data_IF_315134921172
#
_entry.id   IF_315134921172
#
_cell.length_a   1.000
_cell.length_b   1.000
_cell.length_c   1.000
_cell.angle_alpha   90.00
_cell.angle_beta   90.00
_cell.angle_gamma   90.00
#
_symmetry.space_group_name_H-M   'P 1'
#
loop_
_entity.id
_entity.type
_entity.pdbx_description
1 polymer ?
#
# COMPACT_ATOMS: atom_id res chain seq x y z
N UNK A 1 -55.80 -25.20 -60.45
CA UNK A 1 -55.14 -26.10 -61.65
C UNK A 1 -53.43 -25.97 -61.28
N UNK A 2 -52.50 -27.13 -61.28
CA UNK A 2 -52.55 -28.23 -61.57
C UNK A 2 -50.90 -27.95 -62.52
N UNK A 3 -49.91 -28.23 -62.70
CA UNK A 3 -49.28 -29.31 -61.43
C UNK A 3 -47.75 -29.24 -61.07
N UNK A 4 -47.54 -30.13 -59.66
CA UNK A 4 -47.15 -31.57 -60.14
C UNK A 4 -46.07 -31.75 -60.90
N UNK A 5 -44.66 -32.34 -60.54
CA UNK A 5 -44.31 -33.11 -59.28
C UNK A 5 -42.86 -33.04 -59.80
N UNK A 6 -41.63 -33.55 -58.52
CA UNK A 6 -41.85 -34.73 -57.90
C UNK A 6 -40.75 -34.88 -56.99
N UNK A 7 -40.61 -36.28 -56.09
CA UNK A 7 -39.79 -36.45 -55.25
C UNK A 7 -40.06 -38.11 -54.65
N UNK A 8 -39.29 -38.53 -55.05
CA UNK A 8 -38.55 -39.36 -53.69
C UNK A 8 -37.31 -39.59 -53.37
N UNK A 9 -36.56 -40.47 -52.31
CA UNK A 9 -37.18 -41.37 -51.36
C UNK A 9 -35.61 -41.87 -50.39
N UNK A 10 -35.91 -41.70 -49.12
CA UNK A 10 -35.06 -43.05 -48.34
C UNK A 10 -35.16 -44.47 -48.59
N UNK A 11 -34.40 -45.45 -47.76
CA UNK A 11 -34.81 -45.81 -47.02
C UNK A 11 -33.50 -45.64 -45.96
N UNK A 12 -33.92 -46.70 -44.64
CA UNK A 12 -32.93 -46.85 -43.15
C UNK A 12 -33.23 -48.36 -43.04
N UNK A 13 -32.25 -48.81 -41.81
CA UNK A 13 -32.53 -49.94 -41.54
C UNK A 13 -31.69 -50.90 -41.98
N UNK A 14 -30.77 -52.08 -41.46
CA UNK A 14 -30.52 -52.93 -40.26
C UNK A 14 -29.25 -53.62 -40.29
N UNK A 15 -29.24 -54.48 -39.13
CA UNK A 15 -27.59 -55.03 -38.70
C UNK A 15 -27.26 -56.53 -39.42
N UNK A 16 -25.75 -56.67 -39.45
CA UNK A 16 -25.06 -57.38 -39.05
C UNK A 16 -24.09 -57.80 -38.19
N UNK A 17 -23.50 -58.52 -37.46
CA UNK A 17 -22.45 -58.58 -36.81
C UNK A 17 -20.85 -59.14 -37.21
N UNK A 18 -19.52 -59.29 -37.82
CA UNK A 18 -19.03 -60.16 -36.90
C UNK A 18 -17.49 -59.76 -36.89
N UNK A 19 -17.02 -59.48 -35.54
CA UNK A 19 -15.41 -60.35 -35.53
C UNK A 19 -14.15 -59.82 -36.76
N UNK A 20 -12.93 -59.62 -35.15
CA UNK A 20 -11.91 -59.71 -35.35
C UNK A 20 -11.10 -58.96 -36.33
N UNK A 21 -9.95 -58.61 -36.08
CA UNK A 21 -8.80 -59.16 -35.31
C UNK A 21 -7.92 -57.59 -34.97
N UNK A 22 -7.05 -57.61 -33.87
CA UNK A 22 -6.78 -56.61 -33.05
C UNK A 22 -5.66 -56.04 -33.75
N UNK A 23 -5.22 -54.82 -33.37
CA UNK A 23 -3.82 -54.00 -33.02
C UNK A 23 -3.61 -53.11 -31.83
N UNK A 24 -3.34 -53.52 -30.39
CA UNK A 24 -2.57 -52.63 -29.26
C UNK A 24 -1.94 -51.57 -29.53
N UNK A 25 -2.17 -50.28 -29.75
CA UNK A 25 -1.13 -48.80 -30.07
C UNK A 25 -1.50 -48.52 -28.43
N UNK A 26 -0.79 -49.01 -27.49
CA UNK A 26 -0.43 -48.01 -26.49
C UNK A 26 -0.13 -46.83 -26.32
N UNK A 27 -1.31 -45.81 -26.28
CA UNK A 27 -0.29 -44.48 -25.90
C UNK A 27 -0.44 -44.23 -24.82
N UNK A 28 1.39 -44.06 -25.09
CA UNK A 28 1.85 -43.45 -23.63
C UNK A 28 1.44 -42.14 -23.21
N UNK A 29 0.98 -42.10 -22.31
CA UNK A 29 0.61 -40.50 -21.31
C UNK A 29 2.20 -40.11 -21.43
N UNK A 30 2.63 -39.00 -22.25
CA UNK A 30 3.43 -38.25 -21.61
C UNK A 30 2.89 -37.63 -20.00
N UNK A 31 3.21 -38.09 -19.37
CA UNK A 31 3.32 -37.03 -18.02
C UNK A 31 4.06 -35.71 -18.55
N UNK A 32 3.82 -34.68 -18.17
CA UNK A 32 3.96 -33.38 -18.00
C UNK A 32 4.33 -33.04 -16.64
N UNK A 33 5.41 -33.48 -16.50
CA UNK A 33 6.20 -33.83 -15.39
C UNK A 33 6.77 -32.13 -15.40
N UNK A 34 5.85 -30.76 -14.73
CA UNK A 34 6.43 -30.03 -14.21
C UNK A 34 7.68 -29.80 -13.74
N UNK A 35 8.65 -29.33 -14.36
CA UNK A 35 9.92 -29.26 -13.63
C UNK A 35 10.10 -28.21 -12.96
N UNK A 36 9.91 -28.24 -11.38
CA UNK A 36 10.22 -27.56 -10.55
C UNK A 36 11.41 -26.19 -10.64
N UNK A 37 11.66 -25.00 -10.99
CA UNK A 37 12.90 -24.22 -11.49
C UNK A 37 13.48 -24.08 -10.26
N UNK A 38 14.21 -25.04 -9.62
CA UNK A 38 15.07 -24.07 -8.59
C UNK A 38 15.28 -22.65 -8.68
N UNK A 39 14.83 -22.51 -7.51
CA UNK A 39 15.27 -20.44 -7.33
C UNK A 39 16.80 -20.69 -7.70
N UNK A 40 17.40 -19.44 -8.27
CA UNK A 40 18.78 -18.65 -7.83
C UNK A 40 19.12 -18.10 -6.46
N UNK A 41 20.49 -18.47 -5.82
CA UNK A 41 20.58 -18.27 -4.10
C UNK A 41 20.09 -16.70 -4.03
N UNK A 42 20.25 -15.84 -5.19
CA UNK A 42 19.47 -14.72 -4.83
C UNK A 42 17.90 -14.56 -4.70
N UNK A 43 17.56 -15.34 -5.48
CA UNK A 43 16.12 -15.53 -5.35
C UNK A 43 15.45 -16.18 -3.73
N UNK A 44 16.66 -16.82 -3.46
CA UNK A 44 16.81 -17.95 -2.14
C UNK A 44 16.71 -16.91 -1.20
N UNK A 45 17.52 -15.97 -1.21
CA UNK A 45 18.05 -15.02 0.19
C UNK A 45 16.85 -14.03 -0.09
N UNK A 46 16.35 -13.56 -0.75
CA UNK A 46 15.39 -12.97 -1.48
C UNK A 46 13.73 -13.31 -0.37
N UNK A 47 14.07 -14.23 -0.90
CA UNK A 47 12.76 -15.39 0.06
C UNK A 47 12.61 -15.44 1.35
N UNK A 48 13.96 -16.22 1.66
CA UNK A 48 14.23 -16.06 3.35
C UNK A 48 14.31 -14.39 4.02
N UNK A 49 14.80 -13.68 3.63
CA UNK A 49 14.89 -12.15 4.17
C UNK A 49 12.99 -11.85 4.13
N UNK A 50 12.95 -11.46 3.02
CA UNK A 50 11.15 -11.29 2.84
C UNK A 50 10.11 -11.67 3.85
N UNK A 51 10.76 -13.57 3.80
CA UNK A 51 9.07 -14.16 4.71
C UNK A 51 9.70 -14.22 6.35
N UNK A 52 10.84 -13.28 6.50
CA UNK A 52 11.06 -13.79 8.13
C UNK A 52 11.09 -12.20 8.29
N UNK A 53 11.30 -11.17 7.39
CA UNK A 53 10.44 -9.82 7.34
C UNK A 53 8.86 -9.83 7.57
N UNK A 54 7.87 -10.35 6.75
CA UNK A 54 6.15 -10.47 7.11
C UNK A 54 6.15 -11.57 8.50
N UNK A 55 6.77 -12.47 8.65
CA UNK A 55 6.81 -13.44 9.95
C UNK A 55 7.48 -13.73 10.60
N UNK A 56 8.27 -12.51 11.47
CA UNK A 56 9.38 -12.19 12.89
C UNK A 56 9.53 -13.63 13.34
N UNK A 57 8.26 -14.40 14.05
CA UNK A 57 7.71 -15.17 14.81
C UNK A 57 7.58 -16.50 14.47
N UNK A 58 8.33 -16.74 12.95
CA UNK A 58 7.89 -18.46 13.05
C UNK A 58 9.77 -18.28 12.97
N UNK A 59 9.62 -19.45 13.61
CA UNK A 59 10.50 -20.59 13.09
C UNK A 59 11.07 -21.41 11.62
N UNK A 60 11.81 -20.39 11.56
CA UNK A 60 12.25 -21.51 10.33
C UNK A 60 13.39 -22.55 10.62
N UNK A 61 13.38 -23.72 10.90
CA UNK A 61 14.06 -24.51 11.23
C UNK A 61 15.10 -25.29 9.93
N UNK A 62 16.27 -25.00 9.89
CA UNK A 62 17.17 -25.57 8.75
C UNK A 62 16.83 -26.75 8.84
N UNK A 63 16.13 -27.88 8.25
CA UNK A 63 16.47 -29.07 8.34
C UNK A 63 17.66 -29.71 8.38
N UNK A 64 18.62 -29.82 9.33
CA UNK A 64 20.13 -30.99 9.57
C UNK A 64 19.58 -32.41 8.61
N UNK A 65 20.40 -32.99 7.61
CA UNK A 65 20.09 -34.60 7.63
C UNK A 65 19.84 -35.66 8.62
N UNK A 66 18.50 -36.00 8.28
CA UNK A 66 18.09 -37.18 8.92
C UNK A 66 17.42 -38.34 7.85
N UNK A 67 17.96 -39.34 7.76
CA UNK A 67 17.60 -40.45 6.72
C UNK A 67 16.57 -41.53 7.40
N UNK A 68 15.30 -41.67 7.12
CA UNK A 68 14.07 -42.09 7.46
C UNK A 68 13.85 -41.60 9.27
N UNK A 69 13.06 -40.37 8.95
CA UNK A 69 12.12 -40.31 10.16
C UNK A 69 10.96 -39.54 8.98
N UNK A 70 9.61 -39.82 9.24
CA UNK A 70 8.44 -39.32 8.66
C UNK A 70 7.82 -38.42 9.60
N UNK A 71 8.21 -37.78 9.90
CA UNK A 71 7.88 -36.06 10.43
C UNK A 71 6.76 -35.98 9.70
N UNK A 72 5.70 -35.97 9.98
CA UNK A 72 4.04 -35.54 9.48
C UNK A 72 3.90 -33.92 9.31
N UNK A 73 4.75 -33.19 8.37
CA UNK A 73 3.95 -31.89 7.59
C UNK A 73 2.77 -31.47 7.72
N UNK A 74 1.94 -31.58 8.91
CA UNK A 74 0.53 -30.79 8.51
C UNK A 74 0.01 -29.69 7.55
N UNK A 75 1.13 -28.90 6.98
CA UNK A 75 1.09 -27.93 5.91
C UNK A 75 1.25 -28.75 4.55
N UNK A 76 -0.27 -28.87 3.88
CA UNK A 76 -0.02 -28.89 2.46
C UNK A 76 0.25 -27.95 1.57
N UNK A 77 1.77 -27.97 0.84
CA UNK A 77 2.37 -26.79 0.05
C UNK A 77 3.56 -26.08 0.74
N UNK A 78 4.79 -26.60 0.18
CA UNK A 78 6.14 -25.95 0.16
C UNK A 78 5.84 -24.44 -0.20
N UNK A 79 5.34 -23.70 -0.60
CA UNK A 79 4.80 -22.60 -1.64
C UNK A 79 3.57 -21.78 -1.27
N UNK A 80 3.43 -21.09 0.07
CA UNK A 80 2.51 -19.66 0.04
C UNK A 80 3.12 -18.80 -0.98
N UNK A 81 2.74 -18.37 -1.87
CA UNK A 81 2.91 -17.35 -2.83
C UNK A 81 2.65 -16.37 -1.61
N UNK A 82 3.63 -15.42 -1.64
CA UNK A 82 3.86 -14.36 -0.63
C UNK A 82 3.07 -13.15 -2.14
N UNK A 83 1.86 -12.69 -1.91
CA UNK A 83 1.49 -11.76 -2.07
C UNK A 83 1.73 -10.16 -1.25
N UNK A 84 1.82 -9.04 -2.16
CA UNK A 84 2.03 -7.90 -2.03
C UNK A 84 1.34 -6.69 -2.16
N UNK A 85 0.56 -5.68 -1.41
CA UNK A 85 -0.08 -4.57 -2.67
C UNK A 85 0.43 -3.22 -1.74
N UNK A 86 1.04 -2.92 -2.39
CA UNK A 86 1.57 -1.34 -2.08
C UNK A 86 1.04 -0.13 -2.37
N UNK A 87 -0.17 -0.09 -3.10
CA UNK A 87 -1.24 1.34 -3.32
C UNK A 87 -2.63 0.86 -3.22
N UNK A 88 -3.16 1.07 -2.12
CA UNK A 88 -4.06 1.33 -1.80
C UNK A 88 -5.15 2.25 -1.09
N UNK A 89 -6.50 2.58 -1.68
CA UNK A 89 -7.32 3.64 -0.81
C UNK A 89 -8.48 2.92 -0.32
N UNK A 90 -8.81 3.98 0.71
CA UNK A 90 -9.60 3.80 1.21
C UNK A 90 -10.84 4.56 2.11
N UNK A 91 -11.87 4.73 2.08
CA UNK A 91 -12.77 5.75 3.03
C UNK A 91 -12.21 6.72 3.23
N UNK A 92 -11.02 6.98 4.03
CA UNK A 92 -10.44 8.24 3.98
C UNK A 92 -10.22 9.07 3.38
N UNK A 93 -9.73 8.52 2.25
CA UNK A 93 -9.17 9.84 1.02
C UNK A 93 -10.63 9.54 0.12
N UNK A 94 -10.45 8.64 -0.91
CA UNK A 94 -11.76 8.44 -2.12
C UNK A 94 -12.30 6.98 -2.57
N UNK A 95 -11.51 6.19 -2.08
CA UNK A 95 -11.85 4.45 -1.70
C UNK A 95 -13.02 4.54 -1.25
N UNK A 96 -13.77 3.58 -1.48
CA UNK A 96 -15.26 3.02 -0.71
C UNK A 96 -15.03 1.61 -0.02
N UNK A 97 -13.91 1.31 0.62
CA UNK A 97 -14.38 0.37 1.97
C UNK A 97 -13.14 1.12 3.03
N UNK A 98 -13.61 1.34 4.10
CA UNK A 98 -13.22 1.03 5.17
C UNK A 98 -12.03 0.60 5.20
N UNK A 99 -10.74 1.43 5.87
CA UNK A 99 -9.68 0.90 6.26
C UNK A 99 -9.50 -0.63 6.84
N UNK A 100 -10.87 -1.67 7.81
CA UNK A 100 -10.81 -2.33 8.07
C UNK A 100 -11.19 -3.48 7.17
N UNK A 101 -12.38 -3.19 6.08
CA UNK A 101 -12.87 -3.78 5.25
C UNK A 101 -11.70 -3.81 3.82
N UNK A 102 -10.60 -2.83 3.78
CA UNK A 102 -9.46 -3.27 2.72
C UNK A 102 -8.75 -3.84 3.24
N UNK A 103 -8.64 -4.10 4.38
CA UNK A 103 -7.51 -5.30 4.98
C UNK A 103 -8.03 -6.71 4.91
N UNK A 104 -9.68 -6.33 5.49
CA UNK A 104 -10.17 -7.97 4.50
C UNK A 104 -10.18 -8.51 3.50
N UNK A 105 -10.85 -7.33 2.58
CA UNK A 105 -10.36 -8.10 1.32
C UNK A 105 -9.06 -8.09 0.80
N UNK A 106 -8.13 -7.38 1.49
CA UNK A 106 -6.47 -8.06 0.95
C UNK A 106 -6.42 -9.18 1.46
N UNK A 107 -7.09 -9.59 2.80
CA UNK A 107 -6.81 -11.49 3.09
C UNK A 107 -7.42 -12.01 2.25
N UNK A 108 -8.41 -11.99 1.39
CA UNK A 108 -9.62 -12.80 0.87
C UNK A 108 -8.57 -13.11 -0.46
N UNK A 109 -7.94 -12.08 -1.02
CA UNK A 109 -6.60 -12.12 -2.20
C UNK A 109 -5.68 -12.78 -1.64
N UNK A 110 -5.37 -13.49 -0.51
CA UNK A 110 -3.91 -13.90 -0.16
C UNK A 110 -2.93 -13.02 0.07
N UNK A 111 -3.08 -11.62 0.55
CA UNK A 111 -2.16 -10.47 0.54
C UNK A 111 -1.66 -10.37 1.88
N UNK A 112 -0.32 -10.44 1.94
CA UNK A 112 0.67 -10.48 3.20
C UNK A 112 0.73 -9.59 3.82
N UNK A 113 1.12 -8.56 2.73
CA UNK A 113 1.56 -6.99 3.63
C UNK A 113 0.96 -6.06 2.14
N UNK A 114 0.26 -5.69 3.24
CA UNK A 114 -0.26 -4.10 2.49
C UNK A 114 -0.23 -2.49 3.13
N UNK A 115 0.14 -1.97 2.17
CA UNK A 115 0.18 -0.14 2.32
C UNK A 115 -1.15 0.08 2.16
N UNK A 116 -1.68 1.01 2.82
CA UNK A 116 -2.51 1.39 2.89
C UNK A 116 -1.89 3.21 2.41
N UNK A 117 -2.23 4.25 1.58
CA UNK A 117 -1.89 5.06 0.69
C UNK A 117 -2.82 6.18 0.60
N UNK A 118 -3.72 6.74 1.62
CA UNK A 118 -4.88 7.16 1.25
C UNK A 118 -4.44 8.63 0.62
N UNK A 119 -5.33 9.22 0.00
CA UNK A 119 -4.63 10.49 -0.88
C UNK A 119 -4.53 11.67 0.78
N UNK A 120 -3.36 12.53 0.69
CA UNK A 120 -2.98 13.36 1.38
C UNK A 120 -3.54 13.10 3.58
N UNK A 121 -3.70 11.49 3.54
CA UNK A 121 -3.33 11.73 5.15
C UNK A 121 -3.33 10.04 5.56
N UNK A 122 -2.85 10.06 7.00
CA UNK A 122 -2.18 9.08 7.31
C UNK A 122 -3.75 8.57 8.64
N UNK A 123 -4.92 8.80 8.60
CA UNK A 123 -6.14 8.83 9.49
C UNK A 123 -6.67 7.26 9.50
N UNK A 124 -6.23 6.90 8.19
CA UNK A 124 -6.67 5.17 8.46
C UNK A 124 -5.74 4.26 8.98
N UNK A 125 -4.25 4.66 8.65
CA UNK A 125 -3.53 3.66 9.59
C UNK A 125 -3.47 2.70 10.78
N UNK A 126 -4.16 3.44 11.79
CA UNK A 126 -4.14 2.71 13.07
C UNK A 126 -5.51 1.72 12.90
N UNK A 127 -6.92 2.20 12.25
CA UNK A 127 -7.38 1.10 11.89
C UNK A 127 -7.25 -0.10 10.96
N UNK A 128 -6.62 -0.05 10.05
CA UNK A 128 -5.79 -0.65 8.73
C UNK A 128 -4.88 -1.77 9.83
N UNK A 129 -3.87 -1.33 10.80
CA UNK A 129 -3.63 -1.99 11.68
C UNK A 129 -3.78 -2.82 12.60
N UNK A 130 -5.16 -2.50 13.32
CA UNK A 130 -6.11 -3.14 14.23
C UNK A 130 -6.37 -4.50 13.33
N UNK A 131 -7.14 -4.07 12.11
CA UNK A 131 -7.79 -4.72 11.35
C UNK A 131 -6.94 -6.02 10.85
N UNK A 132 -5.20 -5.78 10.48
CA UNK A 132 -4.72 -6.94 9.86
C UNK A 132 -4.34 -7.70 11.08
N UNK A 133 -4.14 -7.33 12.06
CA UNK A 133 -3.48 -8.16 13.35
C UNK A 133 -4.09 -9.64 13.16
N UNK A 134 -5.79 -9.70 12.67
CA UNK A 134 -6.77 -10.65 13.27
C UNK A 134 -6.57 -11.89 12.01
N UNK A 135 -5.33 -11.05 10.77
CA UNK A 135 -5.23 -12.20 9.43
C UNK A 135 -3.68 -12.42 9.59
N UNK A 136 -3.01 -12.01 10.61
CA UNK A 136 -1.44 -12.00 10.62
C UNK A 136 -0.94 -11.39 9.15
N UNK A 137 -1.60 -10.07 8.93
CA UNK A 137 -1.12 -9.24 8.03
C UNK A 137 -0.12 -8.48 8.50
N UNK A 138 0.44 -8.00 7.83
CA UNK A 138 1.69 -6.45 7.95
C UNK A 138 1.27 -5.58 6.85
N UNK A 139 0.73 -4.80 7.49
CA UNK A 139 0.51 -2.64 7.35
C UNK A 139 2.07 -2.11 6.96
N UNK A 140 2.09 -1.37 5.55
CA UNK A 140 3.22 -0.39 5.77
C UNK A 140 2.22 0.71 6.16
N UNK A 141 2.61 1.61 6.51
CA UNK A 141 2.40 3.00 7.14
C UNK A 141 2.73 4.18 6.01
N UNK A 142 1.30 4.40 4.55
CA UNK A 142 1.82 5.44 4.04
C UNK A 142 0.47 6.18 3.70
N UNK A 143 1.06 7.15 2.53
CA UNK A 143 0.01 8.36 2.40
C UNK A 143 0.65 8.51 0.55
N UNK A 144 -0.35 8.46 0.02
CA UNK A 144 -0.02 9.21 -1.49
C UNK A 144 -0.49 10.78 -1.55
N UNK A 145 0.88 11.34 -1.46
CA UNK A 145 0.72 13.04 -1.63
C UNK A 145 0.65 13.85 -2.47
N UNK A 146 -0.58 14.47 -2.39
CA UNK A 146 -0.57 15.51 -3.95
C UNK A 146 0.51 16.01 -4.05
N UNK A 147 1.10 16.46 -5.47
CA UNK A 147 2.00 17.21 -5.83
C UNK A 147 1.52 18.17 -6.80
N UNK A 148 2.55 19.39 -7.44
CA UNK A 148 2.55 19.82 -8.95
C UNK A 148 3.78 19.35 -9.49
N UNK A 149 4.27 19.39 -10.79
CA UNK A 149 5.42 19.69 -11.46
C UNK A 149 5.09 20.16 -12.44
N UNK A 150 6.30 21.25 -12.14
CA UNK A 150 6.89 22.54 -13.08
C UNK A 150 7.90 22.35 -13.84
N UNK A 151 8.22 22.41 -14.96
CA UNK A 151 8.94 21.93 -16.10
C UNK A 151 10.15 23.24 -15.90
N UNK A 152 10.97 22.74 -15.88
CA UNK A 152 12.39 24.07 -15.81
C UNK A 152 12.47 24.61 -17.22
N UNK A 153 12.23 25.73 -17.29
CA UNK A 153 12.03 26.92 -18.29
C UNK A 153 10.89 27.66 -18.06
N UNK A 154 9.97 26.94 -17.50
CA UNK A 154 8.66 27.92 -18.00
C UNK A 154 7.98 28.16 -19.07
N UNK A 155 8.37 27.30 -20.04
CA UNK A 155 7.55 26.67 -21.21
C UNK A 155 6.22 25.73 -21.55
N UNK A 156 6.50 24.84 -20.44
CA UNK A 156 5.75 23.89 -20.46
C UNK A 156 4.81 24.41 -19.02
N UNK A 157 3.86 23.29 -19.11
CA UNK A 157 2.41 23.37 -18.58
C UNK A 157 2.91 22.13 -16.83
N UNK A 158 2.39 22.89 -15.82
CA UNK A 158 2.25 21.88 -14.73
C UNK A 158 1.37 21.07 -14.87
N UNK A 159 1.69 19.52 -13.94
CA UNK A 159 1.26 18.53 -14.48
C UNK A 159 0.92 18.14 -12.77
N UNK A 160 0.15 17.47 -12.33
CA UNK A 160 -0.21 16.90 -11.15
C UNK A 160 0.93 15.46 -11.10
N UNK A 161 1.25 15.55 -9.86
CA UNK A 161 2.33 14.40 -10.09
C UNK A 161 1.70 13.80 -8.18
N UNK A 162 2.09 12.44 -8.42
CA UNK A 162 1.76 11.88 -7.09
C UNK A 162 2.94 11.22 -6.65
N UNK A 163 3.49 10.97 -4.90
CA UNK A 163 4.63 10.72 -4.43
C UNK A 163 3.67 9.68 -3.37
N UNK A 164 4.58 8.19 -3.78
CA UNK A 164 4.07 7.65 -2.41
C UNK A 164 5.00 7.80 -1.15
N UNK A 165 4.50 8.04 0.03
CA UNK A 165 5.57 8.00 0.93
C UNK A 165 5.52 6.63 1.74
N UNK A 166 6.52 5.77 1.89
CA UNK A 166 6.35 4.30 2.85
C UNK A 166 7.28 4.78 4.17
N UNK A 167 6.22 4.76 5.35
CA UNK A 167 7.10 5.01 6.95
C UNK A 167 6.79 3.61 7.65
N UNK A 168 7.90 3.16 8.61
CA UNK A 168 7.76 2.40 9.38
C UNK A 168 6.51 2.05 10.39
N UNK A 169 6.65 1.13 11.12
CA UNK A 169 5.39 0.81 11.76
C UNK A 169 5.39 2.08 12.83
N UNK A 170 6.00 3.01 13.21
CA UNK A 170 5.54 4.01 14.16
C UNK A 170 5.26 5.10 13.71
N UNK A 171 5.45 5.05 12.61
CA UNK A 171 5.13 6.44 11.19
C UNK A 171 6.48 7.20 11.11
N UNK A 172 6.44 8.35 10.67
CA UNK A 172 7.65 9.70 10.36
C UNK A 172 7.60 10.06 12.14
N UNK A 173 9.02 10.23 11.77
CA UNK A 173 9.72 10.65 12.63
C UNK A 173 9.50 12.15 13.03
N UNK A 174 9.09 12.72 11.62
CA UNK A 174 8.75 14.71 11.87
C UNK A 174 7.32 14.65 11.98
N UNK A 175 6.55 13.77 12.34
CA UNK A 175 4.84 14.02 12.06
C UNK A 175 4.03 15.01 11.99
N UNK A 176 4.29 15.90 13.05
CA UNK A 176 3.61 17.40 12.95
C UNK A 176 3.89 18.04 11.61
N UNK A 177 5.56 18.20 11.00
CA UNK A 177 5.65 18.66 10.13
C UNK A 177 5.38 18.05 8.84
N UNK A 178 5.00 16.74 8.93
CA UNK A 178 4.05 16.27 7.87
C UNK A 178 2.72 16.58 7.74
N UNK A 179 2.29 16.45 8.93
CA UNK A 179 0.24 16.34 9.07
C UNK A 179 0.26 18.09 8.94
N UNK A 180 1.05 19.16 9.30
CA UNK A 180 0.84 20.23 8.72
C UNK A 180 0.69 20.63 6.71
N UNK A 181 1.72 20.28 6.34
CA UNK A 181 1.66 19.79 4.77
C UNK A 181 0.57 19.33 4.13
N UNK A 182 0.10 18.14 4.44
CA UNK A 182 -0.83 16.91 4.61
C UNK A 182 -2.09 18.14 5.07
N UNK A 183 -2.45 18.69 5.69
CA UNK A 183 -3.18 19.46 6.38
C UNK A 183 -3.91 20.67 5.25
N UNK A 184 -2.74 21.60 4.93
CA UNK A 184 -2.60 22.42 3.92
C UNK A 184 -2.96 22.14 2.57
N UNK A 185 -2.51 20.90 2.01
CA UNK A 185 -3.19 19.89 0.36
C UNK A 185 -4.75 20.02 0.96
N UNK A 186 -5.37 19.02 2.23
CA UNK A 186 -6.38 19.03 2.29
C UNK A 186 -7.66 20.04 2.47
N UNK A 187 -6.85 21.17 2.55
CA UNK A 187 -7.47 22.43 3.13
C UNK A 187 -7.50 23.19 1.32
N UNK A 188 -6.44 22.97 0.67
CA UNK A 188 -6.72 23.53 -0.84
C UNK A 188 -7.72 22.87 -1.49
N UNK A 189 -7.31 21.69 -1.36
CA UNK A 189 -8.47 20.59 -2.20
C UNK A 189 -9.88 21.08 -1.49
N UNK A 190 -10.28 21.16 -0.45
CA UNK A 190 -11.22 21.59 0.20
C UNK A 190 -12.18 22.83 -0.81
N UNK A 191 -11.32 24.35 -0.65
CA UNK A 191 -11.63 25.28 -1.72
C UNK A 191 -11.49 24.94 -3.40
N UNK A 192 -10.83 24.15 -3.56
CA UNK A 192 -11.04 23.65 -5.35
C UNK A 192 -11.98 23.07 -5.49
N UNK A 193 -12.48 22.24 -4.79
CA UNK A 193 -14.05 21.39 -4.58
C UNK A 193 -14.69 22.64 -4.43
N UNK A 194 -15.31 23.64 -3.84
CA UNK A 194 -16.21 24.88 -3.48
C UNK A 194 -16.16 25.29 -4.72
N UNK A 195 -14.87 25.68 -5.67
CA UNK A 195 -14.89 26.39 -6.81
C UNK A 195 -14.83 25.31 -7.90
N UNK A 196 -14.73 24.15 -8.26
CA UNK A 196 -15.61 22.86 -9.06
C UNK A 196 -17.13 23.13 -9.22
N UNK A 197 -17.37 22.68 -7.88
CA UNK A 197 -19.34 23.32 -7.45
C UNK A 197 -19.74 24.68 -8.26
N UNK A 198 -18.72 25.55 -7.50
CA UNK A 198 -19.65 27.06 -8.78
C UNK A 198 -19.36 27.12 -9.74
N UNK A 199 -18.21 26.62 -10.41
CA UNK A 199 -18.49 26.38 -12.04
C UNK A 199 -19.18 25.43 -12.55
N UNK A 200 -19.31 24.61 -11.99
CA UNK A 200 -20.85 23.75 -12.69
C UNK A 200 -22.06 24.21 -12.22
N UNK A 201 -22.34 25.12 -11.35
CA UNK A 201 -23.56 25.66 -10.97
C UNK A 201 -23.89 26.50 -11.92
N UNK A 202 -22.66 27.51 -12.09
CA UNK A 202 -22.62 28.45 -13.77
C UNK A 202 -23.09 27.95 -14.66
N UNK A 203 -22.30 26.99 -15.17
CA UNK A 203 -22.80 25.66 -16.13
C UNK A 203 -24.30 25.51 -16.34
N UNK A 204 -24.99 25.56 -15.33
CA UNK A 204 -26.49 24.72 -15.03
C UNK A 204 -26.66 23.97 -15.04
N UNK A 205 -25.18 22.92 -14.59
CA UNK A 205 -25.34 21.31 -13.37
C UNK A 205 -25.25 21.71 -11.90
N UNK A 206 -26.93 21.96 -11.78
CA UNK A 206 -26.66 22.34 -10.51
C UNK A 206 -26.67 20.95 -9.54
N UNK A 207 -25.42 21.41 -8.45
CA UNK A 207 -24.53 19.98 -7.35
C UNK A 207 -25.03 21.18 -5.74
N UNK A 208 -25.44 20.60 -4.94
CA UNK A 208 -25.32 21.26 -3.22
C UNK A 208 -23.83 20.45 -2.99
N UNK A 209 -23.44 21.91 -2.39
CA UNK A 209 -21.71 21.37 -1.68
C UNK A 209 -21.78 20.51 -0.88
N UNK A 210 -23.02 20.42 -0.02
CA UNK A 210 -23.18 19.25 1.08
C UNK A 210 -23.74 17.72 0.27
N UNK A 211 -23.81 17.70 -0.40
CA UNK A 211 -23.92 16.29 -1.51
C UNK A 211 -22.72 16.24 -1.56
N UNK A 212 -21.74 16.58 -1.94
CA UNK A 212 -20.41 16.38 -2.64
C UNK A 212 -19.36 16.13 -0.86
N UNK A 213 -19.37 16.90 0.13
CA UNK A 213 -19.13 16.69 1.66
C UNK A 213 -19.64 14.91 1.99
N UNK A 214 -20.79 14.76 1.80
CA UNK A 214 -21.80 14.02 2.49
C UNK A 214 -20.99 12.13 1.40
N UNK A 215 -20.76 12.71 -0.17
CA UNK A 215 -19.95 11.84 -0.68
C UNK A 215 -18.57 11.31 -0.51
N UNK A 216 -17.96 12.42 -0.19
CA UNK A 216 -16.51 12.49 0.34
C UNK A 216 -16.02 11.56 2.10
N UNK A 217 -17.81 11.90 3.01
CA UNK A 217 -17.75 11.76 4.18
C UNK A 217 -16.62 12.24 5.11
N UNK A 218 -17.05 12.21 6.62
CA UNK A 218 -17.02 12.89 7.34
C UNK A 218 -15.49 12.87 7.65
N UNK A 219 -15.30 14.17 7.71
CA UNK A 219 -13.14 14.46 8.37
C UNK A 219 -12.72 14.54 6.61
N UNK A 220 -13.06 13.93 5.74
CA UNK A 220 -12.69 13.72 4.43
C UNK A 220 -12.73 15.07 3.05
N UNK A 221 -11.45 15.36 2.84
CA UNK A 221 -11.42 16.65 1.89
C UNK A 221 -11.70 16.10 0.99
N UNK A 222 -12.76 16.93 0.05
CA UNK A 222 -13.69 16.26 -1.08
C UNK A 222 -12.63 16.45 -2.26
N UNK A 223 -12.12 15.41 -2.57
CA UNK A 223 -11.06 15.33 -4.29
C UNK A 223 -11.89 15.85 -5.39
N UNK A 224 -11.54 15.80 -6.70
CA UNK A 224 -12.20 15.60 -7.97
C UNK A 224 -12.84 14.62 -8.22
N UNK A 225 -12.87 13.54 -7.80
CA UNK A 225 -13.57 12.37 -7.93
C UNK A 225 -14.82 12.65 -7.13
N UNK A 226 -14.85 12.93 -5.62
CA UNK A 226 -16.54 13.36 -5.18
C UNK A 226 -17.55 14.14 -5.96
N UNK A 227 -16.78 15.19 -6.65
CA UNK A 227 -17.44 15.97 -7.41
C UNK A 227 -18.31 15.74 -9.00
N UNK A 228 -17.28 14.62 -9.13
CA UNK A 228 -17.34 13.11 -10.79
C UNK A 228 -19.04 12.55 -9.77
N UNK A 229 -18.50 12.00 -8.72
CA UNK A 229 -19.89 11.43 -8.04
C UNK A 229 -20.54 11.83 -7.96
N UNK A 230 -20.63 13.15 -7.53
CA UNK A 230 -22.11 13.65 -7.38
C UNK A 230 -23.06 14.65 -8.66
N UNK A 231 -22.00 14.25 -9.95
CA UNK A 231 -22.45 14.41 -11.26
C UNK A 231 -23.36 13.48 -11.28
N UNK A 232 -22.92 12.12 -11.62
CA UNK A 232 -23.48 10.58 -11.71
C UNK A 232 -24.72 10.66 -11.01
N UNK A 233 -24.52 10.77 -9.62
CA UNK A 233 -25.74 10.93 -8.30
C UNK A 233 -26.69 11.72 -8.98
N UNK A 234 -26.51 12.80 -9.18
CA UNK A 234 -27.59 13.83 -9.98
C UNK A 234 -28.02 13.98 -11.41
N UNK A 235 -27.72 12.65 -11.88
CA UNK A 235 -28.04 12.57 -13.43
C UNK A 235 -27.61 13.55 -14.37
N UNK A 236 -26.33 14.58 -14.15
CA UNK A 236 -25.81 15.26 -14.85
C UNK A 236 -25.10 14.55 -16.11
N UNK A 237 -24.48 13.28 -15.91
CA UNK A 237 -23.73 12.17 -16.62
C UNK A 237 -23.91 10.99 -15.99
N UNK A 238 -23.54 10.20 -17.18
CA UNK A 238 -23.80 8.45 -16.80
C UNK A 238 -22.88 7.72 -16.02
N UNK A 239 -21.26 8.57 -15.76
CA UNK A 239 -20.27 7.93 -15.35
C UNK A 239 -19.38 8.88 -15.25
N UNK A 240 -18.07 8.44 -14.30
CA UNK A 240 -17.34 9.17 -13.62
C UNK A 240 -16.58 9.72 -14.93
N UNK A 241 -16.04 8.32 -15.79
CA UNK A 241 -15.32 8.65 -17.44
C UNK A 241 -15.78 10.19 -17.80
N UNK A 242 -16.92 10.19 -18.19
CA UNK A 242 -17.96 11.38 -18.58
C UNK A 242 -17.98 12.64 -18.10
N UNK A 243 -18.02 12.21 -16.59
CA UNK A 243 -17.65 13.21 -15.78
C UNK A 243 -16.38 13.93 -16.32
N UNK A 244 -15.42 13.33 -15.73
CA UNK A 244 -13.71 14.06 -15.92
C UNK A 244 -13.46 14.21 -17.42
N UNK A 245 -14.43 13.81 -18.56
CA UNK A 245 -14.31 14.03 -20.38
C UNK A 245 -14.77 15.45 -20.72
N UNK A 246 -15.83 15.66 -19.71
CA UNK A 246 -16.54 16.87 -20.39
C UNK A 246 -16.66 18.21 -18.95
N UNK A 247 -16.02 17.92 -18.02
CA UNK A 247 -15.93 18.79 -17.32
C UNK A 247 -14.89 19.28 -16.23
N UNK A 248 -14.31 18.19 -15.58
CA UNK A 248 -13.08 17.97 -14.54
C UNK A 248 -11.62 17.50 -14.84
N UNK A 249 -11.39 17.26 -16.36
CA UNK A 249 -9.99 17.42 -16.70
C UNK A 249 -9.13 18.39 -16.59
N UNK A 250 -8.11 18.08 -16.92
CA UNK A 250 -7.27 19.35 -16.20
C UNK A 250 -7.20 20.60 -18.01
N UNK A 251 -7.82 22.24 -16.70
CA UNK A 251 -7.75 23.05 -18.03
C UNK A 251 -9.77 22.76 -18.47
N UNK A 252 -10.10 21.87 -17.88
CA UNK A 252 -11.76 21.86 -18.14
C UNK A 252 -12.56 22.82 -17.93
N UNK A 253 -13.83 23.49 -18.66
CA UNK A 253 -14.81 23.81 -17.63
C UNK A 253 -15.05 24.16 -16.24
N UNK A 254 -14.77 23.21 -15.44
CA UNK A 254 -15.22 22.82 -14.36
C UNK A 254 -14.20 22.61 -13.44
N UNK A 255 -12.83 22.74 -14.07
CA UNK A 255 -11.33 22.14 -13.07
C UNK A 255 -10.96 23.66 -12.81
N UNK A 256 -10.38 22.84 -11.56
CA UNK A 256 -9.76 24.31 -10.41
C UNK A 256 -8.49 23.71 -9.81
N UNK A 257 -7.22 24.60 -9.78
CA UNK A 257 -6.18 24.38 -9.15
C UNK A 257 -6.34 24.10 -7.60
N UNK A 258 -5.44 23.50 -7.07
CA UNK A 258 -5.62 23.60 -5.18
C UNK A 258 -4.27 24.79 -4.74
N UNK A 259 -3.03 23.71 -3.97
CA UNK A 259 -2.30 24.47 -3.40
C UNK A 259 -1.94 23.12 -3.08
N UNK A 260 -1.08 22.36 -3.49
CA UNK A 260 -0.27 20.87 -3.76
C UNK A 260 0.72 21.65 -3.98
N UNK A 261 2.12 21.23 -2.89
CA UNK A 261 3.30 21.87 -2.87
C UNK A 261 3.85 20.93 -4.36
N UNK A 262 5.20 21.77 -5.08
CA UNK A 262 5.93 20.72 -5.65
C UNK A 262 6.46 19.75 -5.45
N UNK A 263 6.56 18.46 -6.38
CA UNK A 263 6.88 17.15 -6.17
C UNK A 263 8.10 17.26 -5.50
N UNK A 264 9.28 17.72 -5.72
CA UNK A 264 11.16 17.68 -5.23
C UNK A 264 10.44 18.31 -3.81
N UNK A 265 9.72 19.10 -3.20
CA UNK A 265 9.23 19.71 -1.61
C UNK A 265 9.18 18.58 -1.58
N UNK A 266 8.24 18.01 -1.95
CA UNK A 266 7.59 16.57 -1.41
C UNK A 266 8.51 15.60 -1.13
N UNK A 267 9.22 14.99 -1.85
CA UNK A 267 10.06 13.76 -1.95
C UNK A 267 10.90 14.20 -0.83
N UNK A 268 11.80 15.81 -0.32
CA UNK A 268 12.16 15.92 0.00
C UNK A 268 11.72 16.02 1.85
N UNK A 269 10.52 16.58 1.71
CA UNK A 269 9.91 16.41 3.31
C UNK A 269 9.63 14.76 3.82
N UNK A 270 9.41 13.52 2.12
CA UNK A 270 9.27 12.55 2.62
C UNK A 270 10.73 11.87 3.18
N UNK A 271 11.72 12.15 3.14
CA UNK A 271 13.41 11.88 3.07
C UNK A 271 13.18 12.10 4.56
N UNK A 272 13.18 13.82 4.68
CA UNK A 272 13.46 14.31 6.28
C UNK A 272 12.95 13.91 7.43
N UNK A 273 11.28 13.47 6.74
CA UNK A 273 10.66 12.79 7.88
C UNK A 273 10.53 10.96 8.57
N UNK A 274 11.60 10.24 7.31
CA UNK A 274 11.86 9.32 7.38
C UNK A 274 11.47 7.89 7.02
N UNK A 275 11.00 8.61 5.82
CA UNK A 275 9.89 7.68 4.80
C UNK A 275 10.88 7.20 3.66
N UNK A 276 10.23 6.86 2.93
CA UNK A 276 10.74 6.25 1.71
C UNK A 276 9.77 6.86 0.53
N UNK A 277 10.14 7.78 -0.41
CA UNK A 277 9.79 8.54 -1.31
C UNK A 277 9.54 7.59 -2.80
N UNK A 278 8.26 7.41 -3.52
CA UNK A 278 7.95 6.83 -4.42
C UNK A 278 7.34 7.13 -5.64
N UNK A 279 7.79 7.27 -7.07
CA UNK A 279 6.76 7.87 -7.79
C UNK A 279 5.48 7.15 -8.35
N UNK A 280 4.74 7.20 -7.81
CA UNK A 280 3.25 6.65 -7.89
C UNK A 280 2.76 6.96 -9.91
N UNK A 281 2.21 5.54 -10.20
CA UNK A 281 2.08 5.69 -11.53
C UNK A 281 2.14 6.17 -12.80
N UNK A 282 3.62 6.60 -13.10
CA UNK A 282 4.21 7.31 -13.76
C UNK A 282 3.85 7.28 -15.55
N UNK A 283 2.69 6.61 -15.98
CA UNK A 283 2.01 5.98 -16.94
C UNK A 283 0.93 6.72 -17.24
N UNK A 284 0.63 7.92 -15.91
CA UNK A 284 -0.42 9.05 -16.00
C UNK A 284 0.41 10.40 -16.55
N UNK A 285 1.16 10.62 -16.33
CA UNK A 285 2.16 11.37 -16.70
C UNK A 285 2.37 12.03 -18.30
N UNK A 286 2.63 13.42 -18.15
CA UNK A 286 3.05 13.86 -19.67
C UNK A 286 4.51 13.22 -20.76
N UNK A 287 5.31 13.85 -19.44
CA UNK A 287 6.88 13.61 -19.39
C UNK A 287 7.10 12.93 -18.26
N UNK A 288 6.90 11.73 -17.82
CA UNK A 288 7.47 11.06 -16.68
C UNK A 288 8.88 10.88 -17.01
N UNK A 289 9.63 10.51 -18.15
CA UNK A 289 10.97 10.67 -18.14
C UNK A 289 11.46 11.93 -17.48
N UNK A 290 11.56 13.38 -17.62
CA UNK A 290 11.95 14.33 -16.92
C UNK A 290 11.54 14.18 -15.28
N UNK A 291 10.07 13.83 -15.08
CA UNK A 291 10.12 13.77 -13.97
C UNK A 291 10.63 12.80 -13.02
N UNK A 292 11.31 11.46 -13.79
CA UNK A 292 12.02 10.73 -12.87
C UNK A 292 12.90 11.63 -12.62
N UNK A 293 14.00 11.77 -13.49
CA UNK A 293 15.50 12.53 -13.64
C UNK A 293 15.41 13.23 -12.26
N UNK A 294 14.35 14.75 -12.16
CA UNK A 294 14.09 15.37 -11.25
C UNK A 294 14.23 15.10 -10.28
N UNK A 295 13.33 14.10 -9.86
CA UNK A 295 12.80 13.45 -8.32
C UNK A 295 13.61 12.36 -7.85
N UNK A 296 14.53 11.98 -8.84
CA UNK A 296 15.78 11.38 -8.29
C UNK A 296 17.18 12.21 -8.41
N UNK A 297 16.92 13.44 -8.89
CA UNK A 297 18.28 14.46 -8.11
C UNK A 297 17.62 15.59 -6.78
N UNK A 298 16.42 14.90 -6.01
CA UNK A 298 16.01 15.27 -4.81
C UNK A 298 15.87 14.55 -4.00
N UNK A 299 16.32 13.16 -3.97
CA UNK A 299 16.11 11.63 -3.51
C UNK A 299 15.37 11.05 -3.51
N UNK A 300 14.36 11.08 -5.01
CA UNK A 300 13.06 9.63 -4.89
C UNK A 300 14.31 8.49 -4.57
N UNK A 301 13.66 7.60 -3.89
CA UNK A 301 14.21 6.01 -3.41
C UNK A 301 13.17 5.15 -4.63
N UNK A 302 12.16 5.18 -5.30
CA UNK A 302 11.49 4.17 -6.33
C UNK A 302 10.51 4.89 -7.06
N UNK A 303 9.65 3.76 -7.82
CA UNK A 303 8.82 4.30 -8.93
C UNK A 303 8.23 2.89 -8.73
N UNK A 304 6.82 3.44 -9.72
CA UNK A 304 5.87 1.79 -9.95
C UNK A 304 6.22 1.79 -11.11
N UNK A 305 6.70 0.27 -11.67
CA UNK A 305 6.94 -0.08 -12.80
C UNK A 305 6.25 -1.39 -12.78
N UNK A 306 5.44 -2.01 -12.03
CA UNK A 306 4.36 -2.45 -11.93
C UNK A 306 2.92 -2.70 -11.79
N UNK A 307 2.20 -3.55 -12.40
CA UNK A 307 0.53 -3.17 -12.77
C UNK A 307 0.06 -5.00 -12.58
N UNK A 308 -1.34 -4.59 -12.74
CA UNK A 308 -1.81 -6.14 -12.91
C UNK A 308 -1.45 -6.73 -14.29
N UNK A 309 -1.44 -5.97 -15.18
CA UNK A 309 -1.17 -6.46 -16.56
C UNK A 309 0.30 -6.66 -16.99
N UNK A 310 1.13 -6.30 -15.89
CA UNK A 310 2.89 -6.93 -15.90
C UNK A 310 3.36 -5.74 -15.30
N UNK A 311 4.88 -6.11 -16.00
CA UNK A 311 6.14 -5.35 -15.94
C UNK A 311 5.90 -4.43 -17.31
N UNK A 312 6.17 -2.86 -17.03
CA UNK A 312 6.58 -1.83 -17.78
C UNK A 312 7.93 -1.86 -17.78
N UNK A 313 8.33 -1.98 -19.20
CA UNK A 313 9.44 -2.06 -19.35
C UNK A 313 10.22 -0.38 -19.35
N UNK A 314 10.01 0.43 -20.26
CA UNK A 314 10.43 1.66 -20.11
C UNK A 314 10.76 2.25 -18.72
N UNK A 315 9.68 2.24 -17.05
CA UNK A 315 9.78 2.58 -16.44
C UNK A 315 10.51 1.95 -15.35
N UNK A 316 10.55 0.83 -15.69
CA UNK A 316 12.07 -0.32 -15.07
C UNK A 316 13.44 -0.07 -15.23
N UNK A 317 13.55 0.42 -16.82
CA UNK A 317 15.04 0.43 -17.62
C UNK A 317 15.15 2.22 -16.86
N UNK A 318 14.27 3.27 -16.86
CA UNK A 318 14.72 4.45 -16.47
C UNK A 318 14.98 4.20 -14.40
N UNK A 319 14.45 3.15 -13.76
CA UNK A 319 15.01 2.60 -12.52
C UNK A 319 16.26 2.33 -12.20
N UNK A 320 16.47 1.19 -13.58
CA UNK A 320 17.71 1.13 -13.58
C UNK A 320 18.82 2.12 -13.86
N UNK A 321 18.33 3.26 -14.68
CA UNK A 321 19.60 4.06 -15.25
C UNK A 321 19.48 5.31 -13.85
N UNK A 322 18.31 5.31 -12.46
CA UNK A 322 18.90 6.35 -12.10
C UNK A 322 18.95 5.74 -10.60
N UNK A 323 18.69 4.37 -10.27
CA UNK A 323 18.99 3.35 -8.73
C UNK A 323 17.99 3.45 -7.93
N UNK A 324 16.61 3.40 -8.99
CA UNK A 324 15.24 3.38 -7.97
C UNK A 324 14.55 2.29 -7.82
N UNK A 325 14.50 2.02 -6.63
CA UNK A 325 13.77 0.80 -6.27
C UNK A 325 12.00 0.47 -7.09
N UNK A 326 11.86 -0.69 -7.79
CA UNK A 326 10.87 -0.43 -8.77
C UNK A 326 9.58 -1.67 -7.76
N UNK A 327 8.51 -0.61 -7.62
CA UNK A 327 7.59 -1.22 -7.09
C UNK A 327 6.09 -1.15 -8.06
N UNK A 328 5.18 -1.60 -7.29
CA UNK A 328 3.60 -1.34 -7.71
C UNK A 328 2.85 -2.01 -7.10
N UNK A 329 1.23 -1.31 -6.69
CA UNK A 329 0.53 -1.30 -6.26
C UNK A 329 -0.86 -1.27 -7.56
N UNK A 330 -2.05 -1.68 -7.11
CA UNK A 330 -3.33 -2.15 -7.92
C UNK A 330 -3.96 -0.72 -7.67
N UNK A 331 -3.63 0.11 -6.95
CA UNK A 331 -4.41 1.50 -7.21
C UNK A 331 -6.05 1.72 -6.80
N UNK A 332 -5.87 0.75 -5.92
CA UNK A 332 -7.46 -0.26 -5.86
C UNK A 332 -8.20 0.70 -4.67
N UNK A 333 -9.62 1.21 -5.04
CA UNK A 333 -10.10 1.90 -4.37
C UNK A 333 -11.85 1.64 -4.22
N UNK A 334 -12.05 0.37 -4.55
CA UNK A 334 -13.33 -0.47 -4.60
C UNK A 334 -14.03 0.26 -5.06
N UNK A 335 -13.62 1.39 -6.08
CA UNK A 335 -14.54 1.69 -7.32
C UNK A 335 -15.56 0.55 -7.53
N UNK A 336 -15.22 -0.26 -7.74
CA UNK A 336 -16.13 -1.46 -8.80
C UNK A 336 -16.36 -1.68 -10.41
N UNK A 337 -16.55 -2.61 -10.91
CA UNK A 337 -16.51 -2.86 -12.10
C UNK A 337 -15.71 -3.36 -12.70
N UNK A 338 -15.74 -3.46 -14.44
CA UNK A 338 -14.55 -4.43 -14.97
C UNK A 338 -13.00 -3.91 -15.54
N UNK A 339 -12.80 -2.54 -14.96
CA UNK A 339 -11.48 -1.21 -15.19
C UNK A 339 -10.76 -1.38 -14.12
N UNK A 340 -11.11 -1.98 -12.85
CA UNK A 340 -10.00 -1.76 -11.63
C UNK A 340 -9.65 -2.94 -11.18
N UNK A 341 -8.20 -2.82 -10.58
CA UNK A 341 -7.24 -4.15 -10.30
C UNK A 341 -7.55 -4.21 -8.79
N UNK A 342 -7.80 -5.14 -8.77
CA UNK A 342 -8.61 -5.76 -7.14
C UNK A 342 -7.13 -5.73 -6.51
N UNK A 343 -7.07 -6.06 -5.11
CA UNK A 343 -5.94 -6.19 -3.97
C UNK A 343 -5.15 -7.07 -4.33
N UNK A 344 -3.97 -7.01 -4.60
CA UNK A 344 -2.45 -8.25 -4.97
C UNK A 344 -2.82 -8.66 -6.19
N UNK A 345 -3.31 -8.42 -6.98
CA UNK A 345 -3.36 -8.84 -8.77
C UNK A 345 -2.25 -7.91 -9.08
N UNK A 346 -1.41 -6.99 -8.58
CA UNK A 346 -0.09 -6.90 -9.29
C UNK A 346 0.99 -7.98 -9.10
N UNK A 347 1.65 -8.80 -9.88
CA UNK A 347 2.29 -9.44 -9.67
C UNK A 347 4.26 -9.46 -9.32
N UNK A 348 4.14 -8.58 -8.27
CA UNK A 348 5.56 -8.09 -7.86
C UNK A 348 6.15 -9.07 -7.89
N UNK A 349 7.37 -9.22 -7.88
CA UNK A 349 8.42 -9.82 -7.59
C UNK A 349 8.90 -9.93 -6.18
N UNK A 350 9.40 -10.85 -5.64
CA UNK A 350 9.42 -10.65 -4.03
C UNK A 350 11.31 -10.38 -4.18
N UNK A 351 12.08 -10.12 -4.93
CA UNK A 351 13.37 -9.75 -5.21
C UNK A 351 13.42 -8.24 -5.16
N UNK A 352 12.12 -7.53 -5.83
CA UNK A 352 12.10 -6.48 -5.66
C UNK A 352 11.15 -5.98 -4.07
N UNK A 353 10.76 -6.50 -3.80
CA UNK A 353 10.55 -6.41 -2.26
C UNK A 353 11.65 -6.19 -1.52
N UNK A 354 12.84 -7.29 -1.80
CA UNK A 354 14.27 -7.51 -1.40
C UNK A 354 14.66 -5.80 -1.36
N UNK A 355 15.09 -5.85 -2.49
CA UNK A 355 15.54 -4.26 -3.11
C UNK A 355 15.08 -3.11 -2.10
N UNK A 356 13.17 -2.76 -2.30
CA UNK A 356 12.87 -2.26 -0.91
C UNK A 356 13.21 -2.37 0.04
N UNK A 357 13.64 -3.41 0.88
CA UNK A 357 13.81 -3.60 2.21
C UNK A 357 15.02 -3.17 2.70
N UNK A 358 16.64 -3.31 1.09
CA UNK A 358 18.17 -2.74 1.85
C UNK A 358 17.69 -1.14 1.75
N UNK A 359 16.50 -0.38 0.86
CA UNK A 359 16.74 0.72 0.83
C UNK A 359 15.58 1.43 2.52
N UNK A 360 14.42 0.41 2.73
CA UNK A 360 13.82 0.88 3.30
C UNK A 360 14.24 0.90 4.87
N UNK A 361 14.51 -0.38 5.33
CA UNK A 361 15.44 -0.87 6.88
C UNK A 361 16.31 0.24 7.16
N UNK A 362 16.97 0.82 6.73
CA UNK A 362 18.22 1.61 7.26
C UNK A 362 17.34 3.21 7.41
N UNK A 363 16.72 3.50 6.79
CA UNK A 363 15.64 4.86 6.81
C UNK A 363 15.03 4.90 7.75
N UNK A 364 13.94 3.48 8.12
CA UNK A 364 13.39 3.37 9.05
C UNK A 364 13.94 3.32 10.38
N UNK A 365 15.30 2.43 10.51
CA UNK A 365 15.81 2.74 11.50
C UNK A 365 16.15 3.50 11.81
N UNK A 366 16.85 4.56 11.23
CA UNK A 366 17.27 6.28 11.72
C UNK A 366 15.92 6.91 12.08
N UNK A 367 14.82 6.83 11.69
CA UNK A 367 13.61 7.23 12.72
C UNK A 367 13.39 7.26 13.40
N UNK A 368 13.13 5.48 13.87
CA UNK A 368 12.51 4.62 15.14
C UNK A 368 13.48 5.20 16.07
N UNK A 369 14.95 5.35 16.01
CA UNK A 369 15.87 6.03 16.43
C UNK A 369 15.22 7.27 16.88
N UNK A 370 15.24 8.16 16.29
CA UNK A 370 14.97 9.57 16.07
C UNK A 370 13.83 9.76 16.86
N UNK A 371 12.79 9.50 16.98
CA UNK A 371 11.49 9.30 17.83
C UNK A 371 11.91 8.75 19.34
N UNK A 372 12.49 7.76 19.82
CA UNK A 372 12.73 7.15 21.07
C UNK A 372 14.15 8.20 21.47
N UNK A 373 14.84 9.30 20.87
CA UNK A 373 15.72 10.28 21.46
C UNK A 373 14.87 11.30 21.76
N UNK A 374 13.84 11.62 21.00
CA UNK A 374 13.20 12.50 20.82
C UNK A 374 12.22 12.71 22.63
N UNK A 375 11.56 11.02 22.73
CA UNK A 375 11.27 10.88 23.85
C UNK A 375 12.20 10.60 25.19
N UNK A 376 13.85 10.09 25.23
CA UNK A 376 14.41 10.25 26.25
C UNK A 376 15.16 12.26 26.42
N UNK A 377 14.91 12.95 25.69
CA UNK A 377 15.19 14.26 25.69
C UNK A 377 14.07 15.03 26.13
N UNK A 378 12.46 14.66 26.01
CA UNK A 378 11.59 15.22 26.87
C UNK A 378 10.23 13.88 27.02
N UNK A 379 10.59 13.05 28.67
CA UNK A 379 9.70 12.10 28.04
C UNK A 379 8.11 12.15 28.64
N UNK A 380 7.24 13.32 27.48
CA UNK A 380 6.48 13.67 28.39
C UNK A 380 5.27 12.74 27.75
N UNK A 381 4.02 12.63 28.21
CA UNK A 381 2.98 11.99 27.73
C UNK A 381 2.98 11.98 26.17
N UNK A 382 3.01 13.70 25.99
CA UNK A 382 2.54 13.63 24.47
C UNK A 382 3.73 13.16 23.14
N UNK A 383 4.95 12.97 23.71
CA UNK A 383 6.20 12.10 23.26
C UNK A 383 5.88 10.05 22.97
N UNK A 384 5.30 10.57 24.65
CA UNK A 384 4.69 9.19 24.40
C UNK A 384 3.42 8.65 23.33
N UNK A 385 2.85 9.51 23.11
CA UNK A 385 1.93 9.05 22.31
C UNK A 385 2.27 9.27 21.14
N UNK A 386 3.15 9.77 20.59
CA UNK A 386 3.78 9.85 19.16
C UNK A 386 4.32 8.12 19.11
N UNK A 387 5.32 8.02 19.71
CA UNK A 387 5.67 6.61 19.81
C UNK A 387 4.38 5.55 19.55
N UNK A 388 3.03 5.78 20.10
CA UNK A 388 2.03 4.68 20.15
C UNK A 388 1.37 5.20 19.12
N UNK A 389 1.42 6.51 18.58
CA UNK A 389 0.05 6.91 17.53
C UNK A 389 -0.12 5.84 16.68
N UNK A 390 1.23 5.16 15.63
CA UNK A 390 0.74 3.88 14.94
C UNK A 390 1.00 2.61 15.69
N UNK A 391 0.80 2.74 17.03
CA UNK A 391 0.75 1.42 17.84
C UNK A 391 -0.10 0.52 17.94
N UNK A 392 -0.03 -0.63 18.13
CA UNK A 392 -1.18 -2.09 18.41
C UNK A 392 -2.18 -1.19 19.60
N UNK A 393 -3.72 -1.22 19.00
CA UNK A 393 -4.55 -0.56 19.82
C UNK A 393 -5.22 -1.42 20.60
N UNK A 394 -5.04 -3.08 20.48
CA UNK A 394 -5.16 -4.04 21.23
C UNK A 394 -4.81 -3.67 22.56
N UNK A 395 -3.19 -3.73 22.57
CA UNK A 395 -2.18 -3.34 24.06
C UNK A 395 -2.77 -1.97 24.38
N UNK A 396 -3.32 -0.89 23.41
CA UNK A 396 -3.83 0.18 24.55
C UNK A 396 -5.16 0.51 24.80
N UNK A 397 -5.43 -1.07 24.29
CA UNK A 397 -7.53 -1.66 25.12
C UNK A 397 -7.19 -2.74 26.41
N UNK A 398 -5.91 -3.50 26.12
CA UNK A 398 -5.75 -4.70 27.06
C UNK A 398 -5.10 -3.68 28.11
N UNK A 399 -4.41 -2.71 28.27
CA UNK A 399 -4.08 -1.80 29.24
C UNK A 399 -4.65 -0.70 29.30
N UNK A 400 -5.94 -0.98 30.23
CA UNK A 400 -6.11 0.12 31.64
C UNK A 400 -6.02 -0.15 32.66
N UNK A 401 -5.08 0.85 33.16
CA UNK A 401 -5.17 1.32 34.50
C UNK A 401 -3.47 0.78 35.28
N UNK A 402 -2.77 -0.66 34.26
CA UNK A 402 -1.34 -0.78 34.96
C UNK A 402 -0.07 -0.86 34.74
N UNK A 403 0.28 -0.55 32.92
CA UNK A 403 1.11 -0.90 32.18
C UNK A 403 2.15 0.70 32.29
N UNK A 404 3.28 0.40 32.76
CA UNK A 404 4.03 1.73 32.61
C UNK A 404 4.32 2.39 31.35
N UNK A 405 4.84 3.47 30.87
CA UNK A 405 5.58 3.97 29.77
C UNK A 405 6.80 2.75 29.06
N UNK A 406 7.51 2.21 29.95
CA UNK A 406 8.68 1.55 29.73
C UNK A 406 8.10 0.63 29.07
N UNK A 407 6.53 -0.08 29.86
CA UNK A 407 5.92 -1.60 28.85
C UNK A 407 5.77 -1.37 27.49
N UNK A 408 5.08 -0.25 27.70
CA UNK A 408 4.74 0.34 26.44
C UNK A 408 6.14 0.50 25.13
N UNK A 409 6.82 1.21 25.59
CA UNK A 409 7.91 1.48 24.85
C UNK A 409 9.02 0.09 24.46
N UNK A 410 9.18 -0.62 25.29
CA UNK A 410 9.58 -2.26 25.37
C UNK A 410 8.77 -3.37 24.04
N UNK A 411 7.41 -3.30 24.11
CA UNK A 411 6.35 -3.56 23.33
C UNK A 411 6.54 -3.10 21.87
N UNK A 412 6.79 -1.75 21.64
CA UNK A 412 7.15 -1.15 20.89
C UNK A 412 8.41 -1.55 19.85
N UNK A 413 9.46 -1.41 20.70
CA UNK A 413 11.05 -2.23 20.56
C UNK A 413 11.06 -3.80 20.28
N UNK A 414 9.99 -4.59 20.75
CA UNK A 414 10.22 -5.58 20.09
C UNK A 414 9.06 -6.31 19.03
N UNK A 415 8.16 -5.02 18.65
CA UNK A 415 7.99 -5.23 16.95
C UNK A 415 8.26 -4.36 16.02
N UNK A 416 9.26 -3.18 16.41
CA UNK A 416 9.71 -2.22 15.27
C UNK A 416 11.41 -2.71 14.46
N UNK A 417 11.60 -3.81 15.34
CA UNK A 417 13.13 -3.85 15.19
C UNK A 417 13.12 -5.57 14.87
N UNK A 418 14.55 -6.03 13.62
CA UNK A 418 14.44 -6.65 13.32
C UNK A 418 15.41 -8.04 14.37
N UNK A 419 15.52 -9.02 14.34
CA UNK A 419 16.69 -9.81 15.13
C UNK A 419 17.79 -9.36 15.25
N UNK A 420 18.31 -8.60 13.67
CA UNK A 420 19.59 -8.41 13.34
C UNK A 420 20.14 -6.27 14.41
N UNK A 421 19.01 -5.94 13.92
CA UNK A 421 18.78 -4.64 14.35
C UNK A 421 18.68 -4.35 15.67
N UNK A 422 18.03 -5.33 16.67
CA UNK A 422 18.43 -5.53 17.79
C UNK A 422 19.68 -5.48 18.86
N UNK A 423 20.59 -6.21 17.78
CA UNK A 423 22.29 -6.14 18.64
C UNK A 423 22.35 -4.80 17.90
N UNK A 424 22.24 -3.58 17.43
CA UNK A 424 22.70 -2.48 16.80
C UNK A 424 23.18 -2.02 18.27
N UNK A 425 24.28 -1.38 18.33
CA UNK A 425 24.93 -0.08 19.66
C UNK A 425 24.50 0.60 19.75
N UNK A 426 23.54 1.20 18.67
CA UNK A 426 22.97 2.50 18.98
C UNK A 426 21.74 2.88 19.67
N UNK A 427 20.74 1.17 19.48
CA UNK A 427 19.80 1.01 19.98
C UNK A 427 20.09 0.22 21.40
N UNK A 428 21.11 -0.49 21.52
CA UNK A 428 21.23 -0.98 22.96
C UNK A 428 21.59 0.30 23.93
N UNK A 429 22.49 1.50 23.34
CA UNK A 429 22.80 2.39 24.12
C UNK A 429 20.95 3.60 24.41
N UNK A 430 20.27 3.43 23.66
CA UNK A 430 19.31 4.02 23.87
C UNK A 430 18.09 3.16 24.51
N UNK A 431 18.41 1.78 24.82
CA UNK A 431 17.52 0.87 25.81
C UNK A 431 18.05 1.32 27.06
N UNK A 432 19.40 1.12 27.16
CA UNK A 432 20.00 1.81 28.52
C UNK A 432 19.49 2.84 28.92
N UNK A 433 19.64 3.95 28.34
CA UNK A 433 18.84 5.54 28.60
C UNK A 433 17.13 5.11 29.04
N UNK A 434 16.99 4.55 28.27
CA UNK A 434 15.25 4.10 28.52
C UNK A 434 14.97 3.56 30.13
N UNK A 435 16.07 2.47 30.23
CA UNK A 435 15.95 1.78 31.89
C UNK A 435 16.25 2.91 32.60
N UNK A 436 17.25 3.85 32.31
CA UNK A 436 17.58 4.61 33.64
C UNK A 436 16.09 5.81 33.93
N UNK A 437 15.00 5.97 32.95
CA UNK A 437 14.14 7.10 32.89
C UNK A 437 13.19 6.34 34.15
N UNK A 438 12.94 5.02 34.01
CA UNK A 438 12.09 4.38 34.85
C UNK A 438 12.58 4.51 36.19
N UNK A 439 13.90 4.58 36.45
CA UNK A 439 14.41 4.62 38.04
C UNK A 439 13.79 6.22 38.72
N UNK A 440 13.19 6.81 37.92
CA UNK A 440 13.25 8.48 38.28
C UNK A 440 12.10 9.26 38.18
N UNK A 441 10.95 8.02 37.76
CA UNK A 441 9.41 7.81 38.31
C UNK A 441 9.35 7.10 39.37
N UNK A 442 10.23 6.17 39.90
CA UNK A 442 10.19 5.58 41.57
C UNK A 442 10.47 6.39 42.04
N UNK A 443 9.86 7.24 42.76
CA UNK A 443 10.54 7.96 44.13
C UNK A 443 9.57 7.48 45.17
N UNK A 444 10.30 7.35 46.46
CA UNK A 444 10.29 6.32 47.62
C UNK A 444 8.75 6.60 48.14
N UNK A 445 8.14 5.34 48.59
CA UNK A 445 7.55 4.81 49.24
C UNK A 445 7.37 5.33 50.58
N UNK A 446 6.36 6.55 51.02
CA UNK A 446 6.64 7.14 52.71
C UNK A 446 6.02 5.92 53.62
N UNK A 447 7.26 5.50 54.17
CA UNK A 447 7.08 4.23 55.14
C UNK A 447 6.21 5.41 56.33
N UNK A 448 5.06 5.60 56.59
CA UNK A 448 3.83 5.46 57.60
C UNK A 448 4.65 4.86 58.62
N UNK A 449 5.73 5.67 59.98
CA UNK A 449 6.20 5.02 60.98
C UNK A 449 4.92 5.05 62.20
N UNK A 450 4.76 4.24 62.22
CA UNK A 450 3.88 4.11 63.97
C UNK A 450 4.74 3.76 64.88
N UNK A 451 4.75 5.32 65.43
CA UNK A 451 4.75 5.33 66.88
C UNK A 451 3.91 6.72 67.65
#
# INVERSE_FOLDING_TARGET
MLGEKDSPKKPNVSNHNNNNSGSKKKKKKKKRGGRNKKLSLEQTLAYKSVSEWVFPNSSITEDDDDDFGVVQWNHHNWKEKLVFEFHSHSNKSDGFLSPSKLVERANQNGVKVLALTDHDTLSGIAEAQEAALRFGMKIIPGVEISTIFSPRGGSGSEEPVHILAYYSMCGPARIEELDNVLSDIRNGRFLRAKSMVSKLNKLKLPIKWDHVTKIAGAGVAPGRVHVARALVEAGHVENLKQAFARYLYDGGPAYSTGSEPDAEEAVELICRTGGVAVLAHPWALKDPGAVIRRLAESGLHGVETYRSDGKLAVYSDLADEYGLVKLGGSDYHARGGANESDLGSVSLPISCVYEFLEVARPVWFKAMISILEIYLKDPSDANLQLIIKFGNTQFRKSISALATPNDLINHCLSTWFTKEERSNPELESIKLKLSCISVHHAGPEIHAGRT
#
